data_IF_882686651775
#
_entry.id   IF_882686651775
#
_cell.length_a   1.000
_cell.length_b   1.000
_cell.length_c   1.000
_cell.angle_alpha   90.00
_cell.angle_beta   90.00
_cell.angle_gamma   90.00
#
_symmetry.space_group_name_H-M   'P 1'
#
loop_
_entity.id
_entity.type
_entity.pdbx_description
1 polymer ?
#
# COMPACT_ATOMS: atom_id res chain seq x y z
N UNK A 1 5.82 -5.52 18.43
CA UNK A 1 5.44 -4.01 18.23
C UNK A 1 6.60 -3.26 17.89
N UNK A 2 6.42 -2.36 17.17
CA UNK A 2 7.66 -1.61 16.67
C UNK A 2 6.76 -0.17 17.04
N UNK A 3 7.15 0.76 18.26
CA UNK A 3 6.80 2.12 18.44
C UNK A 3 6.47 3.11 17.57
N UNK A 4 7.96 2.94 16.56
CA UNK A 4 7.65 4.20 15.36
C UNK A 4 6.71 3.55 14.61
N UNK A 5 6.66 2.75 13.93
CA UNK A 5 5.39 2.37 12.95
C UNK A 5 4.09 2.91 13.17
N UNK A 6 3.71 3.46 14.46
CA UNK A 6 2.70 4.16 15.14
C UNK A 6 2.47 5.24 14.84
N UNK A 7 1.24 5.82 13.65
CA UNK A 7 0.42 6.53 13.36
C UNK A 7 0.58 7.63 14.64
N UNK A 8 0.77 8.80 14.80
CA UNK A 8 0.95 9.67 15.85
C UNK A 8 -0.20 10.68 15.39
N UNK A 9 -1.00 11.54 16.56
CA UNK A 9 -1.76 12.66 16.21
C UNK A 9 -1.02 13.87 15.63
N UNK A 10 0.57 14.07 15.60
CA UNK A 10 1.20 14.63 14.64
C UNK A 10 1.39 14.35 13.03
N UNK A 11 1.09 13.68 12.58
CA UNK A 11 0.97 12.42 11.84
C UNK A 11 -0.08 12.92 11.45
N UNK A 12 -1.35 12.69 12.49
CA UNK A 12 -2.53 13.15 11.11
C UNK A 12 -2.99 14.20 10.91
N UNK A 13 -1.97 15.65 11.97
CA UNK A 13 -2.06 16.71 11.95
C UNK A 13 -1.32 17.73 10.89
N UNK A 14 0.03 16.97 10.70
CA UNK A 14 0.60 17.07 9.40
C UNK A 14 -0.07 17.09 8.03
N UNK A 15 -0.56 15.61 8.00
CA UNK A 15 -1.28 15.13 6.35
C UNK A 15 -2.20 16.55 6.33
N UNK A 16 -3.00 16.84 7.48
CA UNK A 16 -3.96 18.18 7.09
C UNK A 16 -5.27 17.15 6.76
N UNK A 17 -6.25 18.28 5.82
CA UNK A 17 -7.87 17.78 6.30
C UNK A 17 -8.08 18.26 4.66
N UNK A 18 -7.47 18.58 3.70
CA UNK A 18 -7.67 18.76 2.24
C UNK A 18 -7.65 17.74 1.63
N UNK A 19 -8.62 17.05 0.61
CA UNK A 19 -9.21 16.95 -0.44
C UNK A 19 -7.50 15.86 -0.78
N UNK A 20 -7.82 14.58 -0.97
CA UNK A 20 -6.51 13.87 -2.02
C UNK A 20 -7.29 12.68 -2.64
N UNK A 21 -6.83 12.89 -4.19
CA UNK A 21 -6.95 11.79 -4.76
C UNK A 21 -6.91 10.77 -4.60
N UNK A 22 -5.08 10.45 -4.04
CA UNK A 22 -4.19 9.71 -3.48
C UNK A 22 -3.65 9.50 -2.39
N UNK A 23 -4.36 8.62 -1.37
CA UNK A 23 -3.51 8.83 -0.25
C UNK A 23 -2.84 7.10 0.09
N UNK A 24 -1.28 7.75 0.10
CA UNK A 24 -0.45 6.29 0.31
C UNK A 24 0.34 6.19 1.29
N UNK A 25 0.13 4.79 2.04
CA UNK A 25 0.18 4.52 3.59
C UNK A 25 0.86 3.06 3.64
N UNK A 26 1.93 2.91 4.82
CA UNK A 26 1.58 1.61 5.33
C UNK A 26 0.46 0.46 5.82
N UNK A 27 -0.29 1.54 6.16
CA UNK A 27 -1.59 0.87 6.59
C UNK A 27 -2.74 1.11 5.38
N UNK A 28 -4.06 0.57 6.07
CA UNK A 28 -5.45 0.33 5.39
C UNK A 28 -6.53 0.61 6.25
N UNK A 29 -7.41 1.42 6.03
CA UNK A 29 -9.22 1.53 6.47
C UNK A 29 -9.35 0.54 7.03
N UNK A 30 -10.40 0.00 7.63
CA UNK A 30 -10.96 -0.95 8.15
C UNK A 30 -11.92 -1.54 7.06
N UNK A 31 -11.78 -1.73 5.75
CA UNK A 31 -13.10 -2.42 5.12
C UNK A 31 -13.71 -3.80 5.52
N UNK A 32 -14.93 -3.69 5.56
CA UNK A 32 -15.58 -4.81 6.10
C UNK A 32 -15.05 -6.21 5.34
N UNK A 33 -14.60 -6.47 4.46
CA UNK A 33 -14.21 -7.61 3.75
C UNK A 33 -12.49 -7.28 4.32
N UNK A 34 -11.87 -6.63 4.82
CA UNK A 34 -10.45 -6.49 5.55
C UNK A 34 -10.48 -7.39 6.34
N UNK A 35 -11.61 -7.15 7.61
CA UNK A 35 -11.98 -7.10 8.63
C UNK A 35 -12.05 -8.68 8.87
N UNK A 36 -13.31 -9.27 8.09
CA UNK A 36 -13.25 -10.06 7.46
C UNK A 36 -12.24 -11.43 7.60
N UNK A 37 -11.19 -11.07 6.84
CA UNK A 37 -9.93 -11.54 6.21
C UNK A 37 -8.98 -11.85 7.94
N UNK A 38 -9.01 -10.74 8.44
CA UNK A 38 -8.14 -10.58 9.51
C UNK A 38 -8.44 -11.35 10.71
N UNK A 39 -10.35 -11.36 11.02
CA UNK A 39 -10.61 -12.12 11.93
C UNK A 39 -9.96 -13.34 12.30
N UNK A 40 -9.75 -14.17 10.83
CA UNK A 40 -9.84 -15.67 10.79
C UNK A 40 -8.42 -16.11 11.44
N UNK A 41 -7.46 -15.11 11.61
CA UNK A 41 -6.12 -15.30 12.22
C UNK A 41 -6.24 -14.71 13.77
N UNK A 42 -7.22 -14.06 13.97
CA UNK A 42 -7.48 -13.34 15.58
C UNK A 42 -7.01 -14.28 16.34
N UNK A 43 -6.94 -14.87 16.15
CA UNK A 43 -6.66 -16.44 17.53
C UNK A 43 -5.23 -16.79 17.55
N UNK A 44 -4.74 -16.30 16.83
CA UNK A 44 -2.84 -16.48 16.65
C UNK A 44 -1.97 -15.13 17.49
N UNK A 45 -2.90 -13.90 17.36
CA UNK A 45 -2.49 -13.30 18.28
C UNK A 45 -2.66 -13.14 19.91
N UNK A 46 -2.03 -11.89 20.56
CA UNK A 46 -2.14 -11.94 22.52
C UNK A 46 -3.10 -11.06 21.87
N UNK A 47 -3.73 -10.15 23.08
CA UNK A 47 -4.69 -9.38 23.38
C UNK A 47 -3.96 -7.76 22.87
N UNK A 48 -2.44 -7.70 23.30
CA UNK A 48 -2.22 -6.69 23.27
C UNK A 48 -1.46 -6.27 21.60
N UNK A 49 -1.34 -7.09 21.15
CA UNK A 49 -1.18 -7.17 19.66
C UNK A 49 -2.07 -7.13 18.92
N UNK A 50 -3.33 -7.29 19.73
CA UNK A 50 -4.58 -6.73 18.23
C UNK A 50 -4.69 -5.25 19.05
N UNK A 51 -4.75 -5.18 19.93
CA UNK A 51 -4.73 -3.91 20.57
C UNK A 51 -4.07 -2.75 19.80
N UNK A 52 -2.80 -2.84 20.01
CA UNK A 52 -1.78 -2.56 19.00
C UNK A 52 -2.08 -2.19 17.24
N UNK A 53 -1.82 -2.86 16.54
CA UNK A 53 -2.96 -2.87 15.45
C UNK A 53 -3.91 -2.56 15.48
N UNK A 54 -5.14 -2.53 16.25
CA UNK A 54 -6.22 -1.83 16.34
C UNK A 54 -6.55 -0.20 16.30
N UNK A 55 -5.15 0.13 17.27
CA UNK A 55 -4.88 1.21 17.69
C UNK A 55 -4.16 2.54 16.45
N UNK A 56 -3.47 1.31 15.50
CA UNK A 56 -2.70 1.96 14.06
C UNK A 56 -3.71 2.19 13.03
N UNK A 57 -4.86 1.18 13.11
CA UNK A 57 -5.94 1.05 11.79
C UNK A 57 -6.92 2.58 12.12
N UNK A 58 -7.48 2.67 13.68
CA UNK A 58 -8.04 3.50 14.04
C UNK A 58 -7.45 5.15 13.74
N UNK A 59 -6.24 5.39 13.89
CA UNK A 59 -5.32 6.35 13.48
C UNK A 59 -5.39 6.72 12.36
N UNK A 60 -5.03 5.31 11.22
CA UNK A 60 -5.09 5.63 9.96
C UNK A 60 -6.28 5.88 9.38
N UNK A 61 -7.58 5.54 10.05
CA UNK A 61 -8.83 5.92 9.79
C UNK A 61 -9.16 7.30 9.76
N UNK A 62 -8.61 7.89 10.56
CA UNK A 62 -8.91 9.39 11.05
C UNK A 62 -8.63 9.95 9.94
N UNK A 63 -7.09 9.72 9.60
CA UNK A 63 -6.29 10.40 8.19
C UNK A 63 -7.15 10.67 6.90
N UNK A 64 -7.25 8.89 6.97
CA UNK A 64 -8.32 8.39 5.74
C UNK A 64 -9.78 9.04 5.82
N UNK A 65 -10.42 9.40 6.99
CA UNK A 65 -11.69 10.39 6.85
C UNK A 65 -11.65 11.73 6.27
N UNK A 66 -10.31 12.05 7.39
CA UNK A 66 -10.24 13.64 7.04
C UNK A 66 -9.47 13.86 5.57
N UNK A 67 -8.96 13.56 5.03
CA UNK A 67 -8.50 13.63 3.31
C UNK A 67 -9.68 12.90 2.03
N UNK A 68 -10.53 12.16 2.61
CA UNK A 68 -11.60 11.69 1.99
C UNK A 68 -11.00 10.81 0.50
N UNK A 69 -10.36 10.29 0.18
CA UNK A 69 -9.58 10.08 -1.07
C UNK A 69 -10.36 9.09 -1.65
N UNK A 70 -10.61 9.57 -3.31
CA UNK A 70 -10.60 8.77 -4.06
C UNK A 70 -10.23 7.15 -4.16
N UNK A 71 -8.42 7.00 -3.91
CA UNK A 71 -8.16 5.88 -3.92
C UNK A 71 -7.02 5.85 -2.74
N UNK A 72 -6.83 4.67 -2.03
CA UNK A 72 -6.16 4.75 -0.69
C UNK A 72 -5.07 3.42 -1.56
N UNK A 73 -3.48 2.95 -0.98
CA UNK A 73 -3.10 2.45 -1.16
C UNK A 73 -1.86 1.80 -0.46
N UNK A 74 -2.34 0.77 0.40
CA UNK A 74 -1.54 0.63 1.60
C UNK A 74 -0.59 -0.80 1.39
N UNK A 75 -0.05 -1.40 3.00
CA UNK A 75 0.17 -2.69 2.96
C UNK A 75 0.10 -3.09 4.00
N UNK A 76 1.18 -3.67 4.71
CA UNK A 76 1.30 -4.01 6.10
C UNK A 76 0.68 -5.42 6.52
N UNK A 77 -0.18 -6.07 5.51
CA UNK A 77 -1.39 -6.83 5.78
C UNK A 77 -1.07 -8.53 5.10
N UNK A 78 0.20 -8.24 4.19
CA UNK A 78 0.48 -8.94 3.59
C UNK A 78 -0.11 -10.05 2.89
N UNK A 79 -1.37 -9.38 2.09
CA UNK A 79 -2.33 -10.10 1.55
C UNK A 79 -2.69 -9.09 0.69
N UNK A 80 -2.82 -9.29 -1.11
CA UNK A 80 -3.57 -8.53 -1.78
C UNK A 80 -5.10 -7.77 -1.66
N UNK A 81 -5.37 -6.82 -1.38
CA UNK A 81 -6.81 -6.46 -1.17
C UNK A 81 -7.12 -5.61 -2.17
N UNK A 82 -8.45 -5.32 -2.92
CA UNK A 82 -8.62 -4.17 -3.81
C UNK A 82 -10.50 -4.29 -3.80
N UNK A 83 -10.88 -3.07 -3.27
CA UNK A 83 -12.28 -3.12 -2.97
C UNK A 83 -12.78 -1.70 -3.40
N UNK A 84 -13.87 -1.58 -3.66
CA UNK A 84 -14.67 -0.27 -3.27
C UNK A 84 -15.81 0.28 -2.41
N UNK A 85 -15.64 0.94 -1.37
CA UNK A 85 -16.59 0.88 -0.43
C UNK A 85 -16.81 2.56 -0.17
N UNK A 86 -18.10 2.61 0.70
CA UNK A 86 -18.36 3.80 0.85
C UNK A 86 -18.46 4.65 2.13
N UNK A 87 -17.91 5.63 2.24
CA UNK A 87 -17.20 5.75 3.93
C UNK A 87 -17.96 7.14 4.75
N UNK A 88 -17.60 7.37 5.85
CA UNK A 88 -18.60 8.10 6.16
C UNK A 88 -17.49 9.17 6.82
N UNK A 89 -17.55 10.20 6.80
CA UNK A 89 -16.34 11.55 7.15
C UNK A 89 -17.27 12.78 7.13
N UNK A 90 -16.80 13.91 7.16
CA UNK A 90 -17.66 15.13 7.09
C UNK A 90 -18.69 15.29 6.07
N UNK A 91 -18.23 14.07 4.88
CA UNK A 91 -19.49 13.64 4.14
C UNK A 91 -19.71 12.10 3.32
N UNK A 92 -20.48 11.67 2.62
CA UNK A 92 -20.59 10.30 2.45
C UNK A 92 -19.37 10.62 0.83
N UNK A 93 -18.44 9.64 1.28
CA UNK A 93 -17.73 9.53 0.06
C UNK A 93 -17.33 7.87 -0.82
N UNK A 94 -17.39 7.36 -1.82
CA UNK A 94 -16.93 6.85 -2.49
C UNK A 94 -15.05 6.69 -2.28
N UNK A 95 -14.62 5.22 -2.01
CA UNK A 95 -13.44 5.04 -1.93
C UNK A 95 -12.85 4.07 -2.55
N UNK A 96 -11.96 3.84 -3.42
CA UNK A 96 -10.67 2.17 -3.65
C UNK A 96 -9.80 2.14 -2.69
N UNK A 97 -9.89 1.43 -1.98
CA UNK A 97 -8.40 0.75 -1.19
C UNK A 97 -8.35 -0.52 -1.65
N UNK A 98 -6.74 -0.38 -1.85
CA UNK A 98 -6.30 -1.71 -2.43
C UNK A 98 -4.50 -1.61 -1.44
N UNK A 99 -4.49 -2.87 -1.18
CA UNK A 99 -3.41 -3.57 -0.28
C UNK A 99 -2.55 -4.06 -0.99
N UNK A 100 -1.26 -3.88 -1.15
CA UNK A 100 -0.22 -5.08 -2.12
C UNK A 100 0.15 -5.99 -1.03
N UNK A 101 0.58 -7.03 -1.49
CA UNK A 101 1.43 -8.27 -0.87
C UNK A 101 2.31 -8.27 -0.83
N UNK A 102 2.84 -9.29 0.21
CA UNK A 102 4.23 -8.78 0.85
C UNK A 102 4.97 -9.29 -0.39
N UNK A 103 6.44 -8.81 -0.73
CA UNK A 103 7.18 -9.18 -1.44
C UNK A 103 7.54 -10.44 -1.94
N UNK A 104 7.75 -10.83 -3.47
CA UNK A 104 7.99 -11.70 -3.97
C UNK A 104 6.55 -12.75 -4.00
N UNK A 105 5.64 -11.68 -3.69
CA UNK A 105 4.10 -12.65 -3.79
C UNK A 105 3.28 -11.80 -5.19
N UNK A 106 2.39 -12.74 -5.34
CA UNK A 106 1.44 -11.77 -6.98
C UNK A 106 0.95 -10.74 -6.22
N UNK A 107 0.54 -9.43 -7.11
CA UNK A 107 0.46 -7.99 -6.83
C UNK A 107 1.01 -7.59 -5.75
N UNK A 108 2.47 -7.95 -5.49
CA UNK A 108 2.70 -7.09 -4.83
C UNK A 108 3.84 -5.41 -5.36
N UNK A 109 3.45 -5.37 -6.52
CA UNK A 109 4.13 -4.16 -6.95
C UNK A 109 2.98 -3.94 -8.14
N UNK A 110 2.91 -2.65 -8.95
CA UNK A 110 1.95 -1.85 -9.33
C UNK A 110 2.59 -0.52 -9.89
N UNK A 111 1.57 -0.75 -10.76
CA UNK A 111 1.87 0.86 -11.83
C UNK A 111 0.43 1.77 -11.76
N UNK A 112 0.52 2.90 -11.10
CA UNK A 112 -0.70 3.84 -10.64
C UNK A 112 -0.26 4.53 -12.07
N UNK A 113 -1.42 4.33 -12.74
CA UNK A 113 -1.89 5.89 -14.08
C UNK A 113 -2.33 6.87 -12.54
N UNK A 114 -1.82 8.34 -12.61
CA UNK A 114 -2.43 9.33 -11.74
C UNK A 114 -3.78 10.46 -12.12
N UNK A 115 -3.72 9.69 -13.81
CA UNK A 115 -4.64 10.74 -14.48
C UNK A 115 -6.15 9.89 -14.29
N UNK A 116 -6.20 9.13 -13.75
CA UNK A 116 -6.85 7.77 -14.38
C UNK A 116 -7.68 7.21 -13.21
N UNK A 117 -6.52 6.99 -12.25
CA UNK A 117 -6.55 6.56 -11.28
C UNK A 117 -6.73 4.97 -11.41
N UNK A 118 -6.10 4.10 -12.41
CA UNK A 118 -5.84 2.86 -12.96
C UNK A 118 -4.48 2.27 -12.13
N UNK A 119 -4.84 0.97 -12.06
CA UNK A 119 -3.83 0.52 -11.74
C UNK A 119 -3.57 -0.82 -11.82
N UNK A 120 -2.54 -1.08 -12.57
CA UNK A 120 -1.64 -2.22 -13.17
C UNK A 120 -1.04 -2.77 -12.02
N UNK A 121 -1.60 -4.02 -11.83
CA UNK A 121 -0.87 -4.79 -10.83
C UNK A 121 0.38 -5.82 -11.53
N UNK A 122 1.49 -5.39 -11.80
CA UNK A 122 3.09 -6.26 -12.46
C UNK A 122 3.01 -7.32 -11.43
N UNK A 123 2.78 -8.86 -12.50
CA UNK A 123 3.00 -10.14 -11.96
C UNK A 123 4.15 -10.89 -12.49
N UNK A 124 5.15 -11.01 -11.55
CA UNK A 124 6.43 -11.36 -12.24
C UNK A 124 6.27 -12.94 -12.43
N UNK A 125 5.62 -13.25 -13.58
CA UNK A 125 5.62 -14.88 -14.02
C UNK A 125 7.33 -14.78 -14.51
N UNK A 126 8.08 -15.55 -13.01
CA UNK A 126 9.39 -15.83 -13.96
C UNK A 126 9.58 -16.89 -15.33
N UNK A 127 8.33 -17.03 -15.88
CA UNK A 127 8.49 -17.83 -17.26
C UNK A 127 8.09 -17.23 -18.25
N UNK A 128 8.43 -15.56 -17.83
CA UNK A 128 8.08 -14.55 -19.52
C UNK A 128 9.15 -13.71 -19.01
N UNK A 129 10.08 -13.42 -18.17
CA UNK A 129 11.35 -12.79 -18.25
C UNK A 129 11.83 -12.81 -18.95
N UNK A 130 11.68 -11.96 -20.55
CA UNK A 130 12.79 -11.85 -21.15
C UNK A 130 14.25 -11.96 -20.63
N UNK A 131 15.18 -12.49 -21.33
CA UNK A 131 17.01 -12.71 -20.50
C UNK A 131 17.25 -11.12 -20.96
N UNK A 132 17.57 -10.37 -19.65
CA UNK A 132 18.18 -9.36 -19.97
C UNK A 132 19.40 -9.62 -21.03
N UNK A 133 19.52 -8.90 -22.25
CA UNK A 133 20.16 -8.60 -23.23
C UNK A 133 21.72 -8.37 -22.29
N UNK A 134 22.65 -8.98 -21.98
CA UNK A 134 24.02 -8.55 -21.69
C UNK A 134 24.59 -7.62 -22.66
N UNK A 135 24.65 -6.55 -22.56
CA UNK A 135 24.87 -5.31 -23.45
C UNK A 135 26.95 -5.72 -23.06
N UNK A 136 27.22 -6.33 -24.51
CA UNK A 136 28.65 -6.22 -24.38
C UNK A 136 29.39 -5.34 -24.11
N UNK A 137 30.26 -4.93 -23.18
CA UNK A 137 30.89 -4.09 -22.76
C UNK A 137 32.02 -4.29 -24.25
N UNK A 138 32.44 -3.76 -25.17
CA UNK A 138 33.39 -4.08 -25.84
C UNK A 138 34.64 -3.43 -25.27
N UNK A 139 35.45 -4.45 -24.67
CA UNK A 139 36.76 -3.93 -24.03
C UNK A 139 37.73 -3.61 -25.55
N UNK A 140 37.35 -2.54 -25.84
CA UNK A 140 38.56 -1.76 -26.99
C UNK A 140 40.34 -1.82 -26.26
N UNK A 141 40.78 -2.93 -27.50
CA UNK A 141 42.37 -2.86 -27.23
C UNK A 141 43.37 -1.93 -27.53
N UNK A 142 44.28 -1.53 -26.82
CA UNK A 142 44.99 0.17 -27.07
C UNK A 142 45.65 -0.41 -28.32
N UNK A 143 45.94 1.35 -28.61
CA UNK A 143 47.00 1.79 -29.03
C UNK A 143 47.62 1.94 -30.58
N UNK A 144 47.96 2.43 -31.05
CA UNK A 144 48.78 3.63 -30.97
C UNK A 144 48.61 4.87 -32.15
N UNK A 145 50.02 6.02 -31.80
CA UNK A 145 50.51 6.71 -32.89
C UNK A 145 49.93 8.44 -32.72
N UNK A 146 50.42 9.48 -32.04
CA UNK A 146 51.92 9.94 -32.57
C UNK A 146 52.71 10.40 -31.32
#
# INVERSE_FOLDING_TARGET
MWEQEQITEADVAALGTDHADILLAHDSPPTASLHARLAKNSALWSSADLAYARQGQDMFMRAFLATSPRLAVGGHYHLHHDVTERFHGAQWFESRVVILDADGEANSFAILDTWTLAIEFVNDDPRTARPAARSARTEGCMAPSE
#
